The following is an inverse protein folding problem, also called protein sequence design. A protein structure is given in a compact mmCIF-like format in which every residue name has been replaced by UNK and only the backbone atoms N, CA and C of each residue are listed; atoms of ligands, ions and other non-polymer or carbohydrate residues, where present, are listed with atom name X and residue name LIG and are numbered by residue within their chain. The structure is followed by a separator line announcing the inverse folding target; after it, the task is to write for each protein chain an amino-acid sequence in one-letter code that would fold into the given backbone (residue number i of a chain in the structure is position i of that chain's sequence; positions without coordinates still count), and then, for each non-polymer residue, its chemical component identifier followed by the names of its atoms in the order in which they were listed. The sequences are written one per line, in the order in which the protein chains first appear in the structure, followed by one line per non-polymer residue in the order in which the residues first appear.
data_IF_469203505401
#
_entry.id   IF_469203505401
#
_cell.length_a   1.000
_cell.length_b   1.000
_cell.length_c   1.000
_cell.angle_alpha   90.00
_cell.angle_beta   90.00
_cell.angle_gamma   90.00
#
_symmetry.space_group_name_H-M   'P 1'
#
loop_
_entity.id
_entity.type
_entity.pdbx_description
1 polymer ?
#
# COMPACT_ATOMS: atom_id res chain seq x y z
N UNK A 1 14.92 -3.41 -3.97
CA UNK A 1 13.76 -3.48 -2.92
C UNK A 1 12.87 -2.56 -3.02
N UNK A 2 11.62 -2.75 -3.84
CA UNK A 2 10.92 -2.04 -3.79
C UNK A 2 9.93 -2.35 -3.44
N UNK A 3 8.75 -1.59 -2.57
CA UNK A 3 7.87 -1.34 -1.91
C UNK A 3 6.88 -0.64 -3.26
N UNK A 4 5.77 -1.76 -3.17
CA UNK A 4 4.58 -1.16 -4.29
C UNK A 4 3.23 -1.16 -3.54
N UNK A 5 2.74 -0.23 -2.59
CA UNK A 5 1.78 0.20 -1.91
C UNK A 5 0.45 1.35 -2.87
N UNK A 6 -0.94 0.23 -2.82
CA UNK A 6 -2.15 1.10 -3.60
C UNK A 6 -3.09 0.09 -3.39
N UNK A 7 -4.03 1.13 -3.36
CA UNK A 7 -5.52 0.30 -2.94
C UNK A 7 -6.12 -0.01 -4.34
N UNK A 8 -5.80 0.65 -5.46
CA UNK A 8 -6.53 0.32 -6.68
C UNK A 8 -6.47 -1.44 -7.06
N UNK A 9 -6.82 -2.30 -6.73
CA UNK A 9 -7.22 -3.47 -7.01
C UNK A 9 -6.24 -3.94 -8.35
N UNK A 10 -6.68 -3.73 -9.46
CA UNK A 10 -6.25 -4.07 -11.02
C UNK A 10 -4.90 -3.71 -11.09
N UNK A 11 -4.71 -2.28 -11.21
CA UNK A 11 -3.00 -1.50 -11.71
C UNK A 11 -2.33 -2.23 -10.91
N UNK A 12 -2.20 -2.42 -9.67
CA UNK A 12 -1.33 -2.90 -8.82
C UNK A 12 -0.41 -4.49 -9.45
N UNK A 13 -1.23 -5.57 -9.56
CA UNK A 13 -1.06 -6.58 -9.55
C UNK A 13 -0.07 -6.92 -11.34
N UNK A 14 -0.69 -6.41 -12.36
CA UNK A 14 0.00 -6.01 -13.19
C UNK A 14 0.92 -5.28 -13.36
N UNK A 15 1.18 -4.20 -12.47
CA UNK A 15 2.64 -3.09 -12.67
C UNK A 15 3.82 -4.38 -11.74
N UNK A 16 3.37 -5.17 -10.48
CA UNK A 16 3.97 -5.54 -9.75
C UNK A 16 4.48 -6.96 -10.71
N UNK A 17 3.42 -7.25 -11.52
CA UNK A 17 4.00 -9.05 -12.39
C UNK A 17 4.84 -8.10 -13.05
N UNK A 18 5.11 -7.30 -13.79
CA UNK A 18 5.94 -6.25 -14.90
C UNK A 18 7.34 -6.37 -14.49
N UNK A 19 7.51 -5.89 -12.82
CA UNK A 19 8.60 -5.41 -12.49
C UNK A 19 9.18 -6.87 -11.76
N UNK A 20 8.50 -7.76 -11.27
CA UNK A 20 8.92 -9.10 -11.24
C UNK A 20 9.71 -9.78 -12.44
N UNK A 21 9.06 -9.15 -13.78
CA UNK A 21 9.68 -10.06 -14.66
C UNK A 21 11.33 -9.39 -15.30
N UNK A 22 11.67 -8.31 -14.33
CA UNK A 22 12.57 -7.18 -15.31
C UNK A 22 13.85 -8.32 -14.45
N UNK A 23 15.08 -8.12 -14.95
CA UNK A 23 16.24 -8.77 -14.80
C UNK A 23 17.44 -7.18 -14.34
N UNK A 24 18.60 -7.67 -13.54
CA UNK A 24 18.02 -8.19 -12.18
C UNK A 24 16.29 -8.12 -11.61
N UNK A 25 15.83 -9.05 -10.60
CA UNK A 25 14.86 -9.64 -10.81
C UNK A 25 14.82 -8.63 -9.59
N UNK A 26 13.76 -7.92 -9.36
CA UNK A 26 13.53 -7.00 -7.75
C UNK A 26 13.29 -7.96 -6.38
N UNK A 27 13.09 -7.66 -5.70
CA UNK A 27 12.31 -7.76 -4.60
C UNK A 27 11.30 -6.92 -4.36
N UNK A 28 9.83 -7.50 -4.46
CA UNK A 28 8.95 -6.54 -4.22
C UNK A 28 8.11 -6.71 -3.01
N UNK A 29 7.51 -5.73 -2.03
CA UNK A 29 6.65 -5.61 -1.07
C UNK A 29 5.17 -5.11 -1.65
N UNK A 30 4.34 -5.69 -1.61
CA UNK A 30 3.02 -5.47 -1.56
C UNK A 30 2.16 -5.11 -0.47
N UNK A 31 2.08 -4.06 -0.14
CA UNK A 31 1.37 -3.50 1.32
C UNK A 31 0.08 -2.94 0.76
N UNK A 32 -1.22 -3.68 1.42
CA UNK A 32 -2.47 -3.35 0.87
C UNK A 32 -3.47 -3.42 2.31
N UNK A 33 -4.13 -2.91 2.50
CA UNK A 33 -5.64 -3.29 3.05
C UNK A 33 -6.57 -4.30 2.51
N UNK A 34 -6.18 -4.67 1.20
CA UNK A 34 -7.51 -5.57 0.55
C UNK A 34 -6.54 -6.48 1.23
N UNK A 35 -7.72 -7.65 1.03
CA UNK A 35 -6.98 -9.70 1.13
C UNK A 35 -6.10 -9.92 0.11
N UNK A 36 -5.35 -10.70 0.97
CA UNK A 36 -3.89 -11.46 0.08
C UNK A 36 -4.43 -12.23 -1.72
N UNK A 37 -5.79 -12.59 -1.66
CA UNK A 37 -6.17 -13.21 -2.23
C UNK A 37 -6.52 -12.76 -3.58
N UNK A 38 -6.33 -11.16 -3.97
CA UNK A 38 -6.61 -10.44 -5.00
C UNK A 38 -4.78 -10.59 -5.09
N UNK A 39 -4.23 -10.82 -4.89
CA UNK A 39 -2.70 -10.58 -4.96
C UNK A 39 -1.94 -12.22 -5.31
N UNK A 40 -3.13 -13.44 -5.18
CA UNK A 40 -2.10 -14.09 -5.42
C UNK A 40 -1.24 -14.63 -6.88
N UNK A 41 -1.60 -14.23 -7.87
CA UNK A 41 -0.66 -14.68 -8.77
C UNK A 41 0.72 -13.83 -8.71
N UNK A 42 0.91 -12.42 -8.00
CA UNK A 42 1.62 -11.60 -8.04
C UNK A 42 2.93 -12.16 -6.89
N UNK A 43 2.09 -12.66 -5.48
CA UNK A 43 2.85 -13.69 -4.77
C UNK A 43 2.88 -14.49 -4.88
N UNK A 44 2.77 -15.52 -5.84
CA UNK A 44 3.17 -16.48 -6.26
C UNK A 44 4.83 -16.47 -7.11
N UNK A 45 4.35 -15.08 -8.03
CA UNK A 45 5.51 -15.18 -8.98
C UNK A 45 6.60 -14.26 -8.05
N UNK A 46 6.69 -14.15 -6.31
CA UNK A 46 7.42 -13.85 -5.80
C UNK A 46 7.52 -12.99 -5.27
N UNK A 47 6.13 -11.90 -5.12
CA UNK A 47 6.23 -10.84 -4.16
C UNK A 47 5.77 -11.07 -3.28
N UNK A 48 6.35 -10.12 -1.86
CA UNK A 48 6.32 -10.75 -0.72
C UNK A 48 4.68 -9.52 -0.13
N UNK A 49 3.77 -10.11 0.49
CA UNK A 49 2.78 -9.83 0.81
C UNK A 49 2.35 -9.12 2.29
N UNK A 50 2.29 -7.90 2.45
CA UNK A 50 1.96 -7.51 3.97
C UNK A 50 0.88 -6.84 4.10
N UNK A 51 -0.43 -7.23 4.87
CA UNK A 51 -1.55 -6.66 5.06
C UNK A 51 -1.46 -5.58 6.03
N UNK A 52 -1.82 -4.31 5.42
CA UNK A 52 -1.76 -3.11 6.48
C UNK A 52 -2.56 -2.07 6.19
N UNK A 53 -3.37 -0.75 7.27
CA UNK A 53 -4.30 -0.59 7.04
C UNK A 53 -4.45 0.94 7.19
N UNK A 54 -3.08 1.42 5.77
CA UNK A 54 -2.58 2.54 5.41
C UNK A 54 -3.61 3.55 4.40
N UNK A 55 -5.15 3.02 4.86
CA UNK A 55 -5.43 4.37 4.02
C UNK A 55 -7.26 4.21 4.39
N UNK A 56 -7.78 5.44 4.50
CA UNK A 56 -9.19 5.41 4.66
C UNK A 56 -9.99 4.77 3.37
N UNK A 57 -10.41 3.70 3.78
CA UNK A 57 -11.48 3.22 2.39
C UNK A 57 -12.81 3.64 2.08
N UNK A 58 -12.79 4.39 1.13
CA UNK A 58 -14.25 4.54 0.91
C UNK A 58 -15.21 3.15 0.78
N UNK A 59 -16.24 3.25 1.62
CA UNK A 59 -17.71 2.32 1.44
C UNK A 59 -18.42 2.80 0.13
N UNK A 60 -18.01 1.60 -0.30
CA UNK A 60 -19.18 1.40 -1.81
C UNK A 60 -19.82 0.06 -1.99
N UNK A 61 -20.92 -0.28 -0.99
CA UNK A 61 -21.80 -1.29 -0.96
C UNK A 61 -22.03 -2.20 -2.09
N UNK A 62 -22.88 -0.88 -3.50
CA UNK A 62 -22.79 -1.23 -4.64
C UNK A 62 -22.26 -0.64 -5.69
N UNK A 63 -22.06 -0.43 -6.81
CA UNK A 63 -21.43 -0.09 -7.56
C UNK A 63 -22.16 1.23 -7.82
N UNK A 64 -21.48 2.25 -8.38
CA UNK A 64 -21.83 3.63 -8.15
C UNK A 64 -22.53 4.03 -7.00
N UNK A 65 -22.80 3.42 -5.71
CA UNK A 65 -23.13 4.47 -4.55
C UNK A 65 -22.56 4.04 -3.60
N UNK A 66 -21.98 5.42 -3.27
CA UNK A 66 -21.28 5.70 -1.88
C UNK A 66 -21.70 5.53 -0.61
N UNK A 67 -21.65 5.10 0.13
CA UNK A 67 -22.39 5.48 1.70
C UNK A 67 -21.51 6.16 2.32
N UNK A 68 -21.59 7.57 2.16
CA UNK A 68 -21.02 8.79 2.43
C UNK A 68 -20.49 8.67 4.31
N UNK A 69 -22.06 8.16 5.09
CA UNK A 69 -21.76 8.21 6.43
C UNK A 69 -20.74 7.47 6.79
N UNK A 70 -20.93 6.14 6.35
CA UNK A 70 -19.96 4.85 6.82
C UNK A 70 -18.57 5.06 6.38
N UNK A 71 -18.52 6.18 5.01
CA UNK A 71 -17.29 6.50 4.72
C UNK A 71 -16.54 7.26 5.85
N UNK A 72 -17.12 8.65 6.01
CA UNK A 72 -16.85 9.50 7.01
C UNK A 72 -16.20 8.79 8.52
N UNK A 73 -17.28 7.81 8.67
CA UNK A 73 -17.19 6.88 9.84
C UNK A 73 -15.61 6.58 9.90
N UNK A 74 -15.42 5.42 8.83
CA UNK A 74 -14.46 5.00 8.04
C UNK A 74 -13.45 6.18 8.56
N UNK A 75 -13.17 7.20 7.94
CA UNK A 75 -12.28 8.20 8.12
C UNK A 75 -11.61 9.05 9.05
N UNK A 76 -12.85 8.99 9.86
CA UNK A 76 -12.63 9.07 11.28
C UNK A 76 -11.93 8.29 12.53
N UNK A 77 -11.95 7.16 12.32
CA UNK A 77 -11.73 6.00 13.01
C UNK A 77 -10.16 5.69 12.84
N UNK A 78 -9.92 5.94 11.09
CA UNK A 78 -8.56 6.11 10.72
C UNK A 78 -7.37 7.26 10.83
N UNK A 79 -8.60 8.47 10.81
CA UNK A 79 -7.53 9.50 11.88
C UNK A 79 -7.58 9.84 13.56
N UNK A 80 -7.95 9.26 14.43
CA UNK A 80 -7.90 8.97 15.40
C UNK A 80 -6.85 8.36 15.75
N UNK A 81 -6.53 6.85 14.79
CA UNK A 81 -5.28 6.36 14.78
C UNK A 81 -4.32 6.57 14.18
N UNK A 82 -4.43 7.83 13.49
CA UNK A 82 -3.43 8.09 12.28
C UNK A 82 -2.29 8.40 12.87
N UNK A 83 -1.69 8.88 14.16
CA UNK A 83 -0.01 8.86 14.04
C UNK A 83 0.64 7.92 15.14
N UNK A 84 -0.15 6.92 15.27
CA UNK A 84 0.61 5.52 16.01
C UNK A 84 0.32 4.86 15.09
N UNK A 85 -0.11 4.89 13.96
CA UNK A 85 -0.28 4.01 12.95
C UNK A 85 1.19 4.71 11.79
N UNK A 86 1.34 6.02 11.81
CA UNK A 86 2.42 6.44 10.92
C UNK A 86 3.49 5.95 11.19
N UNK A 87 3.63 6.10 12.84
CA UNK A 87 5.02 5.72 13.44
C UNK A 87 5.52 4.56 13.55
N UNK A 88 4.50 3.39 13.17
CA UNK A 88 4.70 2.14 12.97
C UNK A 88 4.98 1.52 11.51
N UNK A 89 4.58 2.72 10.90
CA UNK A 89 4.88 2.36 9.18
C UNK A 89 6.08 2.85 9.25
N UNK A 90 6.82 3.88 9.72
CA UNK A 90 7.35 4.40 9.47
C UNK A 90 8.51 3.94 10.00
N UNK A 91 8.93 3.47 11.51
CA UNK A 91 9.95 2.62 11.83
C UNK A 91 10.25 1.06 10.88
N UNK A 92 8.65 0.57 10.53
CA UNK A 92 8.76 -0.62 9.93
C UNK A 92 9.49 -0.68 8.32
N UNK A 93 9.37 0.68 7.54
CA UNK A 93 10.15 1.12 6.17
C UNK A 93 11.45 1.58 6.58
N UNK A 94 11.58 2.21 7.80
CA UNK A 94 13.08 2.67 8.73
C UNK A 94 14.11 1.02 8.56
N UNK A 95 13.28 -0.06 9.34
CA UNK A 95 14.07 -1.21 9.39
C UNK A 95 14.14 -1.53 8.12
N UNK A 96 13.46 -1.82 7.23
CA UNK A 96 13.59 -2.96 6.21
C UNK A 96 14.22 -2.03 4.98
N UNK A 97 14.75 -1.00 5.70
CA UNK A 97 16.04 -0.08 4.59
C UNK A 97 15.39 -0.33 2.76
N UNK A 98 13.81 0.02 2.42
CA UNK A 98 13.55 -0.11 0.86
C UNK A 98 14.38 1.39 0.29
N UNK A 99 14.87 0.70 -1.04
CA UNK A 99 15.49 1.34 -2.02
C UNK A 99 14.40 2.51 -2.94
N UNK A 100 12.97 2.06 -3.18
CA UNK A 100 11.80 2.97 -3.63
C UNK A 100 10.74 2.51 -2.70
N UNK A 101 9.59 3.04 -2.81
CA UNK A 101 8.42 3.00 -3.05
C UNK A 101 7.52 4.20 -3.94
N UNK A 102 6.23 3.33 -4.24
CA UNK A 102 5.92 3.38 -4.99
C UNK A 102 4.35 3.66 -4.46
N UNK A 103 3.54 4.62 -4.32
CA UNK A 103 2.08 4.83 -3.47
C UNK A 103 1.28 5.33 -4.23
N UNK A 104 0.29 4.62 -4.49
CA UNK A 104 -0.82 5.47 -4.66
C UNK A 104 -1.73 5.85 -3.35
N UNK A 105 -1.67 5.51 -2.32
CA UNK A 105 -2.42 5.75 -1.29
C UNK A 105 -1.47 7.25 -1.01
N UNK A 106 -2.39 7.81 -0.42
CA UNK A 106 -2.12 9.54 0.66
C UNK A 106 -1.27 9.54 1.58
N UNK A 107 -1.90 8.47 2.02
CA UNK A 107 -1.15 8.03 3.31
C UNK A 107 0.39 7.42 3.59
N UNK A 108 0.58 6.33 2.91
CA UNK A 108 2.07 5.64 2.74
C UNK A 108 2.77 6.97 1.84
N UNK A 109 2.27 7.05 0.91
CA UNK A 109 3.58 8.26 0.31
C UNK A 109 3.57 9.66 1.06
N UNK A 110 3.03 9.84 1.88
CA UNK A 110 3.48 10.83 2.91
C UNK A 110 4.25 10.45 3.94
N UNK A 111 4.44 8.80 4.39
CA UNK A 111 5.05 8.95 5.64
C UNK A 111 6.65 8.37 4.76
N UNK A 112 6.59 8.07 3.80
CA UNK A 112 8.17 8.01 2.51
C UNK A 112 8.51 9.32 2.50
N UNK A 113 7.99 10.22 2.16
CA UNK A 113 8.46 11.76 1.58
C UNK A 113 9.43 12.24 2.67
N UNK A 114 8.77 11.88 4.20
CA UNK A 114 9.62 12.32 5.27
C UNK A 114 10.86 11.55 5.71
N UNK A 115 10.90 9.92 4.70
CA UNK A 115 12.45 9.68 5.22
C UNK A 115 13.51 9.99 4.32
N UNK A 116 14.80 10.43 5.19
CA UNK A 116 15.95 10.81 4.10
C UNK A 116 16.14 9.65 2.99
N UNK A 117 16.71 10.46 1.99
CA UNK A 117 16.97 9.58 0.67
C UNK A 117 16.12 8.19 -0.15
N UNK A 118 15.16 8.51 0.46
CA UNK A 118 14.20 7.89 -0.41
C UNK A 118 13.53 8.02 -1.77
N UNK A 119 13.57 7.80 -2.80
CA UNK A 119 12.70 8.33 -4.17
C UNK A 119 11.67 7.78 -4.01
N UNK A 120 10.71 8.65 -4.55
CA UNK A 120 9.71 8.38 -4.71
C UNK A 120 8.74 8.47 -6.27
N UNK A 121 7.87 7.53 -6.43
CA UNK A 121 7.02 7.03 -7.84
C UNK A 121 5.54 7.03 -7.48
#
# INVERSE_FOLDING_TARGET
MIVTSLTAKNLIVVFASHLLALAPKPTIYIISSAPKYIFANSVAAGAIYRFSEIDPVIVQPLAYRVDRQQSVNVLRAFLDTKDAKLEEERAWLQEMGFDCVLSNTAFLGWCVARLPHTPQL
#
